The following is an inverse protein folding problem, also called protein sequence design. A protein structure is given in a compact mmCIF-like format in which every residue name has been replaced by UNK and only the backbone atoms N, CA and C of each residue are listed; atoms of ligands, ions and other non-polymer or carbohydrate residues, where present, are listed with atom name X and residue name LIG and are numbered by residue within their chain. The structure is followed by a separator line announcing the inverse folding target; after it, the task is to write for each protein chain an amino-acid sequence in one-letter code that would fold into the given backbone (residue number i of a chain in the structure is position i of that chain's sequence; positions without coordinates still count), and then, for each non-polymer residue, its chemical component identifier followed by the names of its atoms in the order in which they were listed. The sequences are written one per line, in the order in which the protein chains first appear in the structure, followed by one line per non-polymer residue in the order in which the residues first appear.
data_IF_081942730066
#
_entry.id   IF_081942730066
#
_cell.length_a   1.000
_cell.length_b   1.000
_cell.length_c   1.000
_cell.angle_alpha   90.00
_cell.angle_beta   90.00
_cell.angle_gamma   90.00
#
_symmetry.space_group_name_H-M   'P 1'
#
loop_
_entity.id
_entity.type
_entity.pdbx_description
1 polymer ?
#
# COMPACT_ATOMS: atom_id res chain seq x y z
N UNK A 1 25.95 -16.00 -11.69
CA UNK A 1 26.04 -15.36 -9.88
C UNK A 1 24.33 -15.57 -10.01
N UNK A 2 24.41 -16.09 -8.34
CA UNK A 2 22.95 -15.27 -7.82
C UNK A 2 22.78 -14.08 -7.52
N UNK A 3 21.50 -13.60 -7.80
CA UNK A 3 21.16 -12.36 -7.19
C UNK A 3 19.85 -12.61 -5.63
N UNK A 4 20.33 -12.04 -4.61
CA UNK A 4 19.37 -12.06 -3.46
C UNK A 4 18.58 -10.89 -3.95
N UNK A 5 17.00 -11.20 -3.39
CA UNK A 5 15.86 -10.53 -3.25
C UNK A 5 15.59 -10.82 -1.83
N UNK A 6 15.00 -9.57 -1.12
CA UNK A 6 13.89 -9.48 -0.34
C UNK A 6 12.56 -8.93 -0.17
N UNK A 7 11.68 -9.38 0.48
CA UNK A 7 10.46 -8.77 0.49
C UNK A 7 9.97 -8.21 1.60
N UNK A 8 9.54 -7.22 1.77
CA UNK A 8 9.80 -6.71 3.56
C UNK A 8 7.64 -6.11 3.41
N UNK A 9 7.33 -6.68 4.68
CA UNK A 9 5.93 -5.77 4.79
C UNK A 9 5.89 -4.82 5.63
N UNK A 10 5.55 -3.47 4.86
CA UNK A 10 5.37 -2.44 5.77
C UNK A 10 4.02 -2.68 6.46
N UNK A 11 4.32 -2.49 8.27
CA UNK A 11 3.30 -2.55 9.23
C UNK A 11 2.63 -1.54 9.71
N UNK A 12 1.59 -1.45 10.66
CA UNK A 12 1.15 -0.06 10.97
C UNK A 12 -0.10 0.15 9.40
N UNK A 13 0.10 0.09 8.29
CA UNK A 13 -1.09 0.08 7.43
C UNK A 13 -2.64 0.26 7.96
N UNK A 14 -3.19 1.38 8.19
CA UNK A 14 -4.54 1.24 8.60
C UNK A 14 -5.27 0.73 7.39
N UNK A 15 -6.83 0.82 7.53
CA UNK A 15 -8.17 0.45 6.91
C UNK A 15 -8.18 1.41 6.21
N UNK A 16 -8.04 0.99 4.78
CA UNK A 16 -8.22 2.01 3.56
C UNK A 16 -9.84 2.68 3.39
N UNK A 17 -9.89 3.66 3.23
CA UNK A 17 -11.01 4.15 2.58
C UNK A 17 -11.15 5.32 1.80
N UNK A 18 -12.03 5.62 1.07
CA UNK A 18 -12.50 6.70 -0.06
C UNK A 18 -11.83 8.07 0.09
N UNK A 19 -10.89 8.35 -0.56
CA UNK A 19 -10.17 9.72 -0.81
C UNK A 19 -9.13 9.28 0.09
N UNK A 20 -8.63 8.57 0.65
CA UNK A 20 -7.34 8.38 0.82
C UNK A 20 -5.80 8.28 0.19
N UNK A 21 -4.98 8.98 0.32
CA UNK A 21 -3.78 9.04 0.03
C UNK A 21 -2.85 8.36 0.47
N UNK A 22 -2.89 7.17 -0.45
CA UNK A 22 -2.23 5.67 -0.48
C UNK A 22 -0.67 5.72 -0.28
N UNK A 23 -0.01 6.69 -1.54
CA UNK A 23 1.48 7.25 -1.25
C UNK A 23 1.63 7.67 0.17
N UNK A 24 0.78 8.80 0.11
CA UNK A 24 1.32 9.47 1.51
C UNK A 24 1.41 7.82 2.81
N UNK A 25 0.33 7.44 2.74
CA UNK A 25 0.05 6.54 3.93
C UNK A 25 1.56 5.54 3.96
N UNK A 26 1.71 5.13 2.65
CA UNK A 26 3.32 3.99 2.39
C UNK A 26 3.76 4.66 3.05
N UNK A 27 4.86 5.92 2.37
CA UNK A 27 5.61 6.46 2.85
C UNK A 27 5.85 6.14 4.51
N UNK A 28 4.71 6.92 5.19
CA UNK A 28 4.66 7.25 7.00
C UNK A 28 5.34 6.50 7.30
N UNK A 29 4.20 4.95 6.83
CA UNK A 29 4.28 3.72 7.41
C UNK A 29 5.47 2.90 7.45
N UNK A 30 6.27 3.19 6.27
CA UNK A 30 7.69 2.99 6.23
C UNK A 30 8.54 3.21 7.06
N UNK A 31 8.76 4.67 7.02
CA UNK A 31 9.40 5.48 8.00
C UNK A 31 9.30 5.07 9.31
N UNK A 32 7.71 4.94 10.27
CA UNK A 32 7.16 4.92 11.76
C UNK A 32 8.01 3.57 12.01
N UNK A 33 7.73 2.26 10.78
CA UNK A 33 8.28 1.07 11.31
C UNK A 33 9.68 0.98 11.31
N UNK A 34 10.28 1.64 10.86
CA UNK A 34 11.81 1.52 10.76
C UNK A 34 12.23 0.74 9.22
N UNK A 35 11.10 0.40 8.27
CA UNK A 35 11.26 -0.40 6.64
C UNK A 35 12.28 0.72 5.90
N UNK A 36 11.44 1.63 6.00
CA UNK A 36 12.38 2.83 5.58
C UNK A 36 11.76 2.29 3.83
N UNK A 37 12.21 2.98 2.63
CA UNK A 37 11.94 3.18 1.21
C UNK A 37 13.45 3.46 0.34
N UNK A 38 14.57 2.72 -0.33
CA UNK A 38 15.50 2.91 -0.88
C UNK A 38 15.50 3.33 -2.71
N UNK A 39 16.58 3.50 -2.90
CA UNK A 39 16.31 4.09 -4.59
C UNK A 39 16.66 2.84 -4.95
N UNK A 40 15.66 2.38 -6.40
CA UNK A 40 15.58 0.75 -6.50
C UNK A 40 14.72 0.39 -6.28
N UNK A 41 13.91 0.09 -5.17
CA UNK A 41 12.87 -0.46 -4.74
C UNK A 41 11.54 -0.92 -5.45
N UNK A 42 11.20 -1.70 -5.37
CA UNK A 42 9.65 -1.91 -5.45
C UNK A 42 8.54 -1.76 -5.02
N UNK A 43 7.78 -0.89 -4.37
CA UNK A 43 6.48 -0.96 -4.14
C UNK A 43 5.21 -1.93 -4.85
N UNK A 44 4.97 -2.73 -3.78
CA UNK A 44 3.25 -4.05 -4.35
C UNK A 44 2.82 -3.59 -3.49
N UNK A 45 1.19 -3.18 -4.12
CA UNK A 45 0.07 -2.73 -3.55
C UNK A 45 -1.14 -3.46 -4.17
N UNK A 46 -1.85 -3.80 -3.27
CA UNK A 46 -2.56 -4.60 -3.72
C UNK A 46 -4.04 -4.08 -4.26
N UNK A 47 -4.76 -4.41 -5.51
CA UNK A 47 -5.38 -3.97 -6.27
C UNK A 47 -6.86 -3.54 -5.59
N UNK A 48 -7.36 -4.48 -4.18
CA UNK A 48 -8.79 -4.05 -3.33
C UNK A 48 -8.22 -2.27 -2.79
N UNK A 49 -6.99 -2.11 -2.35
CA UNK A 49 -6.48 -1.08 -1.78
C UNK A 49 -6.80 0.20 -2.04
N UNK A 50 -5.94 0.29 -3.71
CA UNK A 50 -6.45 1.37 -4.48
C UNK A 50 -7.87 1.15 -5.12
N UNK A 51 -8.52 0.30 -5.63
CA UNK A 51 -9.63 0.38 -5.20
C UNK A 51 -10.94 1.02 -4.43
N UNK A 52 -10.25 0.91 -2.96
CA UNK A 52 -11.19 1.32 -1.76
C UNK A 52 -10.86 3.05 -1.84
N UNK A 53 -9.46 3.35 -1.91
CA UNK A 53 -8.99 4.63 -1.83
C UNK A 53 -9.72 5.50 -3.44
N UNK A 54 -9.75 4.80 -4.82
CA UNK A 54 -10.16 5.49 -5.63
C UNK A 54 -11.99 5.11 -5.83
N UNK A 55 -12.66 5.09 -4.44
CA UNK A 55 -14.04 5.28 -3.99
C UNK A 55 -14.68 3.80 -5.16
N UNK A 56 -14.29 3.07 -5.51
CA UNK A 56 -14.89 1.80 -6.05
C UNK A 56 -15.41 0.61 -5.51
N UNK A 57 -16.42 1.26 -4.67
CA UNK A 57 -17.19 0.30 -3.88
C UNK A 57 -18.55 0.80 -3.95
N UNK A 58 -19.21 -0.34 -4.43
CA UNK A 58 -20.41 -0.30 -4.72
C UNK A 58 -21.18 -1.57 -3.78
N UNK A 59 -22.44 -1.14 -3.74
CA UNK A 59 -23.17 -2.41 -2.66
C UNK A 59 -23.63 -2.85 -3.89
N UNK A 60 -23.83 -4.41 -3.66
CA UNK A 60 -24.34 -5.00 -4.91
C UNK A 60 -25.83 -4.90 -4.65
N UNK A 61 -26.45 -3.95 -3.97
CA UNK A 61 -27.96 -3.80 -3.94
C UNK A 61 -28.25 -2.63 -5.15
N UNK A 62 -27.22 -2.10 -5.36
CA UNK A 62 -27.01 -0.99 -6.48
C UNK A 62 -26.83 -1.18 -7.91
N UNK A 63 -27.01 -2.80 -8.26
CA UNK A 63 -26.58 -2.97 -9.46
C UNK A 63 -27.60 -4.08 -10.19
#
# INVERSE_FOLDING_TARGET
MAVRIEVVGIPGVPEIGPGDDLARIIVEKALESGVGIEDGDVIVVASKVVAKAEGRILKLSDV
#
